data_IF_939548335351
#
_entry.id   IF_939548335351
#
_cell.length_a   1.000
_cell.length_b   1.000
_cell.length_c   1.000
_cell.angle_alpha   90.00
_cell.angle_beta   90.00
_cell.angle_gamma   90.00
#
_symmetry.space_group_name_H-M   'P 1'
#
loop_
_entity.id
_entity.type
_entity.pdbx_description
1 polymer ?
#
# COMPACT_ATOMS: atom_id res chain seq x y z
N UNK A 1 -76.06 27.28 17.98
CA UNK A 1 -75.48 28.19 19.51
C UNK A 1 -74.13 28.91 18.68
N UNK A 2 -73.59 29.87 18.09
CA UNK A 2 -72.77 30.66 17.58
C UNK A 2 -72.74 31.04 19.22
N UNK A 3 -71.76 31.93 19.56
CA UNK A 3 -70.39 32.67 19.53
C UNK A 3 -69.43 32.55 20.52
N UNK A 4 -67.92 32.45 19.83
CA UNK A 4 -67.09 33.66 20.93
C UNK A 4 -65.71 34.12 20.44
N UNK A 5 -65.97 35.00 20.07
CA UNK A 5 -65.06 36.05 18.79
C UNK A 5 -64.21 36.53 20.16
N UNK A 6 -62.82 37.18 19.80
CA UNK A 6 -62.69 37.59 18.24
C UNK A 6 -60.87 38.05 18.86
N UNK A 7 -60.33 38.18 17.22
CA UNK A 7 -59.15 38.88 16.94
C UNK A 7 -57.91 38.47 17.53
N UNK A 8 -56.73 39.06 16.82
CA UNK A 8 -56.45 39.49 15.84
C UNK A 8 -55.21 38.91 14.63
N UNK A 9 -55.23 40.08 14.19
CA UNK A 9 -54.28 40.27 12.79
C UNK A 9 -53.05 40.47 13.17
N UNK A 10 -52.21 39.84 12.20
CA UNK A 10 -50.78 40.68 11.20
C UNK A 10 -50.16 39.52 10.28
N UNK A 11 -50.82 40.14 9.33
CA UNK A 11 -50.05 39.65 8.10
C UNK A 11 -48.84 40.14 7.49
N UNK A 12 -47.76 39.70 7.00
CA UNK A 12 -46.60 39.89 6.04
C UNK A 12 -46.43 38.78 5.11
N UNK A 13 -46.91 38.98 4.24
CA UNK A 13 -46.79 37.51 2.99
C UNK A 13 -45.15 38.20 2.72
N UNK A 14 -44.30 37.43 2.11
CA UNK A 14 -43.25 37.54 0.78
C UNK A 14 -43.49 36.31 0.12
N UNK A 15 -44.65 36.00 -1.19
CA UNK A 15 -44.09 35.08 -2.28
C UNK A 15 -42.75 34.75 -2.23
N UNK A 16 -42.53 33.68 -2.59
CA UNK A 16 -41.19 32.80 -3.40
C UNK A 16 -41.49 31.50 -3.46
N UNK A 17 -42.11 30.67 -4.51
CA UNK A 17 -42.26 29.49 -5.15
C UNK A 17 -40.12 29.35 -5.70
N UNK A 18 -39.70 28.60 -4.60
CA UNK A 18 -38.12 28.21 -5.18
C UNK A 18 -38.49 26.94 -4.53
N UNK A 19 -38.17 25.58 -5.19
CA UNK A 19 -37.99 24.71 -5.13
C UNK A 19 -36.86 23.95 -4.52
N UNK A 20 -37.00 23.56 -3.53
CA UNK A 20 -35.76 22.81 -2.36
C UNK A 20 -35.33 21.97 -3.48
N UNK A 21 -34.15 22.14 -3.92
CA UNK A 21 -33.17 21.27 -4.30
C UNK A 21 -32.88 20.25 -3.83
N UNK A 22 -32.94 18.61 -4.44
CA UNK A 22 -33.43 17.81 -3.80
C UNK A 22 -31.18 17.62 -2.91
N UNK A 23 -31.94 16.35 -1.49
CA UNK A 23 -30.71 16.48 -0.96
C UNK A 23 -29.74 16.20 -1.86
N UNK A 24 -28.19 16.61 -2.12
CA UNK A 24 -27.39 16.35 -3.39
C UNK A 24 -27.31 15.28 -2.61
N UNK A 25 -27.37 13.78 -3.45
CA UNK A 25 -26.67 12.26 -3.21
C UNK A 25 -25.29 12.69 -2.37
N UNK A 26 -25.20 11.67 -1.20
CA UNK A 26 -23.75 12.12 -0.02
C UNK A 26 -23.19 11.37 -1.23
N UNK A 27 -22.85 10.53 -1.81
CA UNK A 27 -21.93 9.89 -2.36
C UNK A 27 -22.20 9.70 -4.23
N UNK A 28 -22.03 10.43 -5.11
CA UNK A 28 -21.88 10.09 -6.36
C UNK A 28 -21.06 9.51 -7.06
N UNK A 29 -21.21 8.18 -7.74
CA UNK A 29 -19.70 7.60 -8.79
C UNK A 29 -20.81 6.62 -9.44
N UNK A 30 -19.47 6.12 -10.09
CA UNK A 30 -19.45 5.25 -11.30
C UNK A 30 -19.70 3.91 -10.75
N UNK A 31 -20.92 2.61 -11.02
CA UNK A 31 -20.90 1.67 -10.40
C UNK A 31 -19.85 0.72 -10.92
N UNK A 32 -18.90 0.26 -10.96
CA UNK A 32 -17.98 -0.84 -10.99
C UNK A 32 -17.88 -2.56 -11.21
N UNK A 33 -18.95 -2.38 -9.88
CA UNK A 33 -18.91 -3.99 -9.57
C UNK A 33 -20.34 -4.03 -8.50
N UNK A 34 -21.14 -4.56 -8.54
CA UNK A 34 -21.93 -4.96 -7.82
C UNK A 34 -22.47 -6.20 -7.27
N UNK A 35 -22.15 -6.95 -6.25
CA UNK A 35 -22.97 -8.25 -6.35
C UNK A 35 -24.00 -8.05 -4.63
N UNK A 36 -24.32 -8.91 -3.76
CA UNK A 36 -25.77 -9.13 -3.05
C UNK A 36 -25.34 -7.85 -1.62
N UNK A 37 -24.00 -8.17 -1.20
CA UNK A 37 -23.47 -7.36 -0.48
C UNK A 37 -22.86 -6.10 -0.86
N UNK A 38 -21.98 -5.74 -1.48
CA UNK A 38 -21.38 -4.52 -2.12
C UNK A 38 -21.19 -4.08 -3.26
N UNK A 39 -20.73 -3.07 -3.17
CA UNK A 39 -21.51 -2.29 -4.44
C UNK A 39 -19.64 -1.27 -4.64
N UNK A 40 -18.80 -1.83 -5.80
CA UNK A 40 -17.62 -0.81 -5.79
C UNK A 40 -17.80 0.53 -6.71
N UNK A 41 -17.46 1.39 -6.63
CA UNK A 41 -17.78 2.67 -7.07
C UNK A 41 -16.40 3.17 -7.24
N UNK A 42 -16.41 3.88 -8.84
CA UNK A 42 -15.02 4.84 -8.62
C UNK A 42 -15.96 6.66 -8.88
N UNK A 43 -14.91 7.01 -8.27
CA UNK A 43 -15.35 8.82 -8.03
C UNK A 43 -13.98 9.27 -8.64
N UNK A 44 -14.21 10.93 -8.55
CA UNK A 44 -13.03 11.66 -9.18
C UNK A 44 -12.42 11.31 -7.64
N UNK A 45 -10.78 11.64 -8.45
CA UNK A 45 -9.41 11.82 -7.15
C UNK A 45 -9.64 13.10 -6.64
N UNK A 46 -9.40 12.80 -5.28
CA UNK A 46 -9.56 13.60 -4.26
C UNK A 46 -8.22 14.07 -3.74
N UNK A 47 -7.29 13.25 -4.51
CA UNK A 47 -6.16 13.57 -5.06
C UNK A 47 -5.84 15.10 -5.98
N UNK A 48 -6.40 14.93 -6.84
CA UNK A 48 -6.03 16.09 -7.60
C UNK A 48 -5.86 15.60 -9.18
N UNK A 49 -4.74 14.51 -8.91
CA UNK A 49 -3.65 13.90 -9.46
C UNK A 49 -4.56 13.24 -10.58
N UNK A 50 -3.60 13.87 -12.32
CA UNK A 50 -4.81 12.92 -13.57
C UNK A 50 -4.23 11.53 -13.29
N UNK A 51 -4.96 10.85 -13.76
CA UNK A 51 -4.96 9.15 -13.70
C UNK A 51 -4.98 8.35 -12.55
N UNK A 52 -5.70 9.15 -11.82
CA UNK A 52 -5.84 9.03 -10.12
C UNK A 52 -7.44 8.69 -10.04
N UNK A 53 -8.23 7.81 -9.55
CA UNK A 53 -9.29 7.55 -8.83
C UNK A 53 -9.68 7.24 -7.53
N UNK A 54 -11.06 7.49 -6.69
CA UNK A 54 -11.36 7.21 -5.67
C UNK A 54 -11.76 5.89 -5.74
N UNK A 55 -11.54 4.82 -5.51
CA UNK A 55 -12.31 3.74 -5.19
C UNK A 55 -13.15 3.21 -3.61
N UNK A 56 -14.24 3.31 -3.84
CA UNK A 56 -15.16 3.39 -3.05
C UNK A 56 -15.81 2.25 -2.36
N UNK A 57 -15.58 1.06 -1.65
CA UNK A 57 -16.55 -0.25 -1.11
C UNK A 57 -17.63 0.24 -0.77
N UNK A 58 -18.87 0.08 -0.80
CA UNK A 58 -19.66 0.37 -0.02
C UNK A 58 -20.37 -0.80 0.02
N UNK A 59 -20.97 -0.97 1.31
CA UNK A 59 -21.39 -2.03 2.20
C UNK A 59 -23.03 -1.66 1.98
N UNK A 60 -24.10 -2.09 1.31
CA UNK A 60 -25.08 -2.53 0.65
C UNK A 60 -25.97 -2.91 1.91
N UNK A 61 -25.66 -3.11 2.42
CA UNK A 61 -26.64 -3.68 4.04
C UNK A 61 -27.29 -2.28 5.17
N UNK A 62 -26.51 -1.28 4.58
CA UNK A 62 -26.24 0.19 5.16
C UNK A 62 -26.87 1.51 3.98
N UNK A 63 -27.52 0.82 3.10
CA UNK A 63 -27.65 1.39 2.15
C UNK A 63 -29.40 1.45 2.37
N UNK A 64 -29.70 2.78 2.27
CA UNK A 64 -31.02 2.56 2.45
C UNK A 64 -31.85 2.53 1.08
N UNK A 65 -31.63 3.69 0.11
CA UNK A 65 -31.81 3.71 -1.13
C UNK A 65 -30.25 3.71 -2.13
N UNK A 66 -30.66 3.53 -3.53
CA UNK A 66 -29.65 3.46 -4.38
C UNK A 66 -30.69 4.17 -5.79
N UNK A 67 -30.22 4.91 -6.43
CA UNK A 67 -31.17 5.46 -7.41
C UNK A 67 -29.94 5.76 -8.45
N UNK A 68 -30.43 5.23 -9.79
CA UNK A 68 -29.86 5.28 -10.98
C UNK A 68 -29.80 6.59 -11.79
N UNK A 69 -28.43 7.23 -11.61
CA UNK A 69 -28.18 8.61 -12.47
C UNK A 69 -28.29 8.44 -13.87
N UNK A 70 -27.86 7.45 -14.30
CA UNK A 70 -27.24 7.25 -16.07
C UNK A 70 -27.24 5.79 -16.18
N UNK A 71 -27.63 5.12 -17.00
CA UNK A 71 -27.53 4.14 -17.40
C UNK A 71 -27.09 4.27 -18.78
N UNK A 72 -25.30 3.66 -18.82
CA UNK A 72 -24.20 3.38 -19.73
C UNK A 72 -24.98 1.94 -20.66
N UNK A 73 -25.09 2.28 -22.03
CA UNK A 73 -25.52 1.52 -22.51
C UNK A 73 -24.08 1.06 -24.04
N UNK A 74 -23.16 1.91 -23.68
CA UNK A 74 -21.69 1.47 -24.36
C UNK A 74 -21.26 0.47 -23.89
N UNK A 75 -20.73 -0.63 -24.56
CA UNK A 75 -19.84 -1.55 -23.94
C UNK A 75 -18.70 -1.02 -23.92
N UNK A 76 -18.17 -1.21 -21.97
CA UNK A 76 -16.76 -0.79 -21.82
C UNK A 76 -15.87 -0.90 -23.33
N UNK A 77 -14.46 -0.66 -22.97
CA UNK A 77 -13.37 -0.76 -23.49
C UNK A 77 -12.66 -1.92 -22.56
N UNK A 78 -12.27 -3.48 -23.49
CA UNK A 78 -11.47 -4.30 -22.80
C UNK A 78 -10.29 -3.51 -22.04
N UNK A 79 -10.80 -4.27 -20.87
CA UNK A 79 -9.51 -4.47 -19.76
C UNK A 79 -7.81 -4.43 -20.47
N UNK A 80 -7.44 -3.78 -19.74
CA UNK A 80 -5.75 -4.63 -20.72
C UNK A 80 -5.09 -5.38 -19.52
N UNK A 81 -5.20 -6.73 -20.53
CA UNK A 81 -4.14 -7.59 -20.01
C UNK A 81 -3.51 -7.47 -19.12
N UNK A 82 -3.66 -7.92 -18.17
CA UNK A 82 -2.76 -7.75 -16.51
C UNK A 82 -1.87 -8.71 -16.93
N UNK A 83 0.05 -9.17 -16.20
CA UNK A 83 0.76 -9.94 -16.77
C UNK A 83 0.40 -10.71 -15.29
N UNK A 84 0.04 -11.80 -15.18
CA UNK A 84 -0.31 -12.46 -14.07
C UNK A 84 1.20 -13.65 -13.16
N UNK A 85 1.92 -13.77 -14.42
CA UNK A 85 2.99 -14.43 -14.11
C UNK A 85 4.11 -13.49 -13.43
N UNK A 86 4.00 -12.10 -13.83
CA UNK A 86 4.88 -11.25 -12.74
C UNK A 86 3.87 -11.04 -11.73
N UNK A 87 2.85 -10.80 -11.82
CA UNK A 87 2.21 -10.26 -10.44
C UNK A 87 2.49 -11.45 -9.41
N UNK A 88 2.36 -13.00 -9.88
CA UNK A 88 2.61 -13.71 -8.98
C UNK A 88 4.24 -14.15 -8.29
N UNK A 89 5.09 -13.55 -8.90
CA UNK A 89 6.43 -13.74 -8.57
C UNK A 89 6.82 -12.91 -7.79
N UNK A 90 5.99 -11.13 -8.04
CA UNK A 90 6.37 -10.40 -7.35
C UNK A 90 5.89 -10.56 -5.54
N UNK A 91 4.57 -11.84 -5.49
CA UNK A 91 4.25 -11.77 -4.56
C UNK A 91 4.77 -12.43 -3.61
N UNK A 92 5.19 -13.83 -4.24
CA UNK A 92 6.34 -14.52 -3.87
C UNK A 92 7.27 -13.85 -3.04
N UNK A 93 8.08 -13.14 -3.96
CA UNK A 93 9.11 -12.67 -3.52
C UNK A 93 9.39 -11.70 -2.36
N UNK A 94 8.49 -11.16 -2.48
CA UNK A 94 7.54 -10.19 -1.57
C UNK A 94 7.11 -10.77 0.02
N UNK A 95 7.09 -11.91 -0.07
CA UNK A 95 6.41 -13.22 0.73
C UNK A 95 7.91 -13.41 1.50
N UNK A 96 8.95 -13.75 0.78
CA UNK A 96 9.99 -14.70 0.87
C UNK A 96 10.97 -13.64 1.33
N UNK A 97 10.76 -12.48 1.07
CA UNK A 97 11.43 -11.17 1.70
C UNK A 97 11.07 -11.32 3.56
N UNK A 98 9.52 -10.59 3.67
CA UNK A 98 8.97 -10.51 4.95
C UNK A 98 9.57 -11.39 5.82
N UNK A 99 9.50 -13.05 5.19
CA UNK A 99 9.25 -14.20 6.24
C UNK A 99 10.92 -14.13 6.42
N UNK A 100 12.00 -14.22 5.76
CA UNK A 100 13.45 -13.63 6.07
C UNK A 100 13.83 -12.70 7.18
N UNK A 101 13.04 -11.30 7.07
CA UNK A 101 12.47 -10.23 8.25
C UNK A 101 12.36 -10.92 9.33
N UNK A 102 11.17 -11.75 9.58
CA UNK A 102 10.53 -11.92 10.64
C UNK A 102 11.43 -12.98 11.31
N UNK A 103 12.34 -13.96 10.41
CA UNK A 103 13.02 -14.66 11.24
C UNK A 103 14.14 -13.90 11.93
N UNK A 104 15.04 -13.21 11.14
CA UNK A 104 16.44 -12.53 11.26
C UNK A 104 15.74 -11.89 12.98
N UNK A 105 14.55 -11.38 12.96
CA UNK A 105 14.18 -10.37 14.45
C UNK A 105 14.05 -11.74 15.44
N UNK A 106 13.13 -12.58 15.24
CA UNK A 106 13.25 -13.87 16.01
C UNK A 106 13.85 -14.80 16.39
N UNK A 107 15.48 -14.36 15.72
CA UNK A 107 15.99 -15.00 16.01
C UNK A 107 17.24 -13.96 16.69
N UNK A 108 16.73 -12.96 17.12
CA UNK A 108 17.42 -11.85 17.94
C UNK A 108 18.76 -11.25 16.73
N UNK A 109 19.03 -11.20 15.84
CA UNK A 109 19.51 -10.61 14.59
C UNK A 109 19.87 -9.09 15.31
N UNK A 110 20.85 -8.57 15.18
CA UNK A 110 21.15 -6.90 15.47
C UNK A 110 20.70 -6.57 13.82
N UNK A 111 20.53 -5.20 14.25
CA UNK A 111 19.83 -3.97 12.88
C UNK A 111 21.05 -4.30 12.23
N UNK A 112 22.05 -3.74 12.45
CA UNK A 112 23.53 -4.12 11.82
C UNK A 112 23.14 -5.39 10.95
N UNK A 113 23.49 -6.92 11.60
CA UNK A 113 23.30 -7.75 10.54
C UNK A 113 21.95 -7.78 9.28
N UNK A 114 20.94 -7.25 10.19
CA UNK A 114 19.99 -7.32 9.55
C UNK A 114 19.70 -6.62 7.69
N UNK A 115 20.44 -4.94 8.33
CA UNK A 115 20.64 -4.21 7.32
C UNK A 115 21.88 -4.76 5.88
N UNK A 116 23.09 -5.24 6.48
CA UNK A 116 23.77 -6.02 6.06
C UNK A 116 23.30 -7.14 5.06
N UNK A 117 22.08 -8.36 5.16
CA UNK A 117 21.99 -8.95 4.79
C UNK A 117 20.80 -8.77 3.71
N UNK A 118 20.45 -7.57 4.15
CA UNK A 118 19.25 -6.63 2.85
C UNK A 118 20.38 -6.10 1.72
N UNK A 119 21.38 -5.57 2.32
CA UNK A 119 22.50 -5.20 1.13
C UNK A 119 23.04 -5.94 0.29
N UNK A 120 23.18 -7.50 0.83
CA UNK A 120 23.33 -8.51 0.07
C UNK A 120 22.46 -8.98 -0.95
N UNK A 121 21.39 -9.18 -0.52
CA UNK A 121 20.30 -9.57 -0.74
C UNK A 121 19.92 -9.18 -2.30
N UNK A 122 20.44 -7.42 -2.31
CA UNK A 122 19.79 -6.93 -3.01
C UNK A 122 20.80 -7.41 -4.73
N UNK A 123 22.49 -7.56 -4.18
CA UNK A 123 23.46 -7.66 -4.78
C UNK A 123 23.47 -9.13 -5.44
N UNK A 124 23.15 -10.12 -4.26
CA UNK A 124 23.01 -11.55 -4.50
C UNK A 124 21.94 -12.08 -3.90
N UNK A 125 20.73 -12.67 -5.05
CA UNK A 125 19.56 -13.13 -4.21
C UNK A 125 20.02 -14.37 -3.73
N UNK A 126 20.89 -14.98 -3.77
CA UNK A 126 21.16 -16.58 -3.36
C UNK A 126 22.23 -16.50 -1.56
N UNK A 127 21.36 -15.81 -1.13
CA UNK A 127 21.65 -15.82 0.38
C UNK A 127 20.50 -15.78 0.61
N UNK A 128 21.11 -16.87 2.57
CA UNK A 128 19.82 -17.22 3.78
C UNK A 128 20.40 -16.99 4.95
N UNK A 129 19.58 -17.06 5.96
CA UNK A 129 19.85 -17.05 7.02
C UNK A 129 19.97 -18.36 7.69
N UNK A 130 20.95 -18.90 8.81
CA UNK A 130 21.42 -19.99 9.08
C UNK A 130 21.57 -19.00 10.65
N UNK A 131 20.57 -20.04 11.28
CA UNK A 131 20.57 -19.34 12.97
C UNK A 131 20.94 -17.56 12.97
N UNK A 132 21.80 -16.92 13.13
CA UNK A 132 22.12 -15.49 13.13
C UNK A 132 23.03 -15.55 12.53
N UNK A 133 23.66 -16.44 11.22
CA UNK A 133 24.55 -15.86 10.49
C UNK A 133 23.89 -16.22 9.00
N UNK A 134 24.77 -14.98 8.25
CA UNK A 134 24.31 -14.52 6.48
C UNK A 134 25.18 -15.63 5.88
N UNK A 135 24.58 -16.76 5.19
CA UNK A 135 25.32 -17.58 4.54
C UNK A 135 24.87 -17.11 2.73
N UNK A 136 25.93 -17.05 2.13
CA UNK A 136 25.87 -16.42 0.66
C UNK A 136 26.60 -17.74 -0.38
N UNK A 137 25.48 -18.08 -1.12
CA UNK A 137 26.07 -18.65 -2.37
C UNK A 137 26.25 -20.32 -1.83
N UNK A 138 25.77 -20.43 -0.38
CA UNK A 138 26.75 -21.83 0.33
C UNK A 138 28.09 -22.02 0.41
N UNK A 139 28.62 -20.93 0.48
CA UNK A 139 30.00 -20.69 0.36
C UNK A 139 30.71 -20.13 1.23
N UNK A 140 30.19 -18.94 1.32
CA UNK A 140 30.67 -17.94 2.10
C UNK A 140 29.46 -17.35 3.73
N UNK A 141 30.02 -17.54 4.62
CA UNK A 141 29.38 -17.53 6.09
C UNK A 141 29.99 -16.17 6.83
N UNK A 142 29.19 -15.07 7.07
CA UNK A 142 29.36 -13.87 7.67
C UNK A 142 28.64 -14.67 8.77
N UNK A 143 29.36 -14.53 10.11
CA UNK A 143 28.85 -14.78 11.83
C UNK A 143 28.71 -12.99 12.26
N UNK A 144 27.85 -12.62 13.48
CA UNK A 144 28.28 -11.47 14.28
C UNK A 144 29.50 -11.54 14.60
N UNK A 145 30.23 -10.49 14.95
CA UNK A 145 29.72 -9.06 14.55
C UNK A 145 29.24 -8.45 13.09
N UNK A 146 29.76 -9.18 12.46
CA UNK A 146 29.57 -8.92 10.87
C UNK A 146 30.48 -8.29 9.82
N UNK A 147 31.36 -8.09 10.36
CA UNK A 147 32.82 -7.48 10.32
C UNK A 147 33.13 -7.99 8.95
N UNK A 148 33.66 -7.48 7.93
CA UNK A 148 34.76 -7.85 6.52
C UNK A 148 35.35 -9.09 7.19
N UNK A 149 36.11 -8.82 8.67
CA UNK A 149 37.14 -9.83 8.98
C UNK A 149 35.79 -11.13 9.33
N UNK A 150 34.94 -11.39 9.71
CA UNK A 150 33.81 -12.04 10.28
C UNK A 150 33.43 -12.54 9.23
N UNK A 151 33.98 -12.31 7.52
CA UNK A 151 33.79 -13.41 6.30
C UNK A 151 34.75 -14.69 6.62
N UNK A 152 34.31 -15.89 6.13
CA UNK A 152 34.61 -16.91 6.63
C UNK A 152 33.61 -17.90 5.18
N UNK A 153 34.91 -18.62 4.21
CA UNK A 153 34.69 -19.12 3.41
C UNK A 153 35.95 -19.79 2.91
N UNK A 154 35.42 -20.32 1.23
CA UNK A 154 36.57 -21.15 0.82
C UNK A 154 37.39 -19.65 0.15
N UNK A 155 38.45 -20.10 0.16
CA UNK A 155 39.79 -18.91 -0.67
C UNK A 155 39.52 -18.79 -1.82
N UNK A 156 38.97 -17.72 -2.33
CA UNK A 156 38.28 -17.45 -4.37
C UNK A 156 37.69 -15.87 -4.29
N UNK A 157 37.03 -16.12 -5.32
CA UNK A 157 35.96 -14.78 -6.13
C UNK A 157 34.63 -14.91 -5.18
N UNK A 158 34.17 -15.49 -4.74
CA UNK A 158 33.11 -15.51 -3.88
C UNK A 158 33.47 -14.79 -2.55
N UNK A 159 34.27 -14.82 -2.03
CA UNK A 159 34.83 -14.82 -0.60
C UNK A 159 35.52 -13.06 -0.90
N UNK A 160 35.82 -13.25 -1.79
CA UNK A 160 36.26 -11.48 -1.98
C UNK A 160 35.47 -10.78 -2.62
N UNK A 161 34.24 -11.18 -3.67
CA UNK A 161 33.66 -10.43 -3.64
C UNK A 161 32.54 -10.23 -2.41
N UNK A 162 32.09 -11.02 -1.59
CA UNK A 162 31.22 -10.84 -0.19
C UNK A 162 32.17 -9.63 0.68
N UNK A 163 33.10 -9.99 0.78
CA UNK A 163 33.89 -8.67 1.70
C UNK A 163 33.85 -7.16 1.28
N UNK A 164 34.27 -7.12 -0.48
CA UNK A 164 33.71 -5.61 -1.23
C UNK A 164 32.60 -5.48 -0.96
N UNK A 165 31.15 -6.30 -0.38
CA UNK A 165 30.11 -5.89 -0.02
C UNK A 165 29.87 -5.77 1.13
N UNK A 166 30.86 -6.25 2.27
CA UNK A 166 30.42 -6.12 3.43
C UNK A 166 31.22 -4.25 3.32
N UNK A 167 32.01 -4.14 2.69
CA UNK A 167 32.73 -3.61 3.45
C UNK A 167 32.46 -1.98 2.63
N UNK A 168 32.31 -1.91 1.22
CA UNK A 168 30.89 -0.76 0.83
C UNK A 168 29.58 -0.61 1.46
N UNK A 169 28.73 -1.82 1.84
CA UNK A 169 27.67 -1.47 2.88
C UNK A 169 28.12 -0.73 4.10
N UNK A 170 29.39 -0.48 5.11
CA UNK A 170 29.83 0.17 6.13
C UNK A 170 30.06 1.66 5.91
N UNK A 171 30.60 1.45 4.71
CA UNK A 171 31.20 3.15 3.70
C UNK A 171 29.70 4.06 3.70
N UNK A 172 28.96 3.01 2.78
CA UNK A 172 27.17 3.83 2.61
C UNK A 172 26.82 3.83 3.87
N UNK A 173 26.58 3.71 4.95
CA UNK A 173 25.71 3.32 6.20
C UNK A 173 26.82 5.13 6.53
N UNK A 174 27.69 5.03 6.76
CA UNK A 174 28.61 5.92 7.13
C UNK A 174 28.84 7.00 6.58
N UNK A 175 28.68 7.36 5.40
CA UNK A 175 28.05 8.52 4.38
C UNK A 175 26.67 9.09 4.56
N UNK A 176 25.79 8.07 4.77
CA UNK A 176 24.21 8.56 5.40
C UNK A 176 24.25 8.95 6.66
N UNK A 177 24.90 8.69 8.04
CA UNK A 177 25.01 9.35 8.93
C UNK A 177 25.60 10.15 9.09
N UNK A 178 26.10 10.98 8.41
CA UNK A 178 26.73 12.47 7.91
C UNK A 178 26.09 13.17 7.07
N UNK A 179 25.04 12.76 6.17
CA UNK A 179 24.30 13.72 5.48
C UNK A 179 23.18 13.62 6.53
N UNK A 180 22.50 12.69 7.80
CA UNK A 180 21.56 13.12 8.17
C UNK A 180 22.00 14.24 9.31
N UNK A 181 22.60 14.26 9.69
CA UNK A 181 23.55 15.19 10.84
C UNK A 181 23.98 16.91 10.47
N UNK A 182 23.87 16.62 9.03
CA UNK A 182 24.29 18.38 8.47
C UNK A 182 22.67 18.63 8.43
#
# INVERSE_FOLDING_TARGET
MQVGEPASKEAHSCSGLLGAAPPEPLDTGTCLHEDMLTRLEECPSSSGKPNHADILLINLQYVSEVEIINDRTETPPPLASLNVSKLASKARTEKEEKLSQAYAISAGVSLEGQQLFQTIHKTIKDCKWQEKNIVVMEEVVITPPYQVENCKGKEGSALSHVRKIVEKHFRDVESQKILQRS
#
